data_IF_683816344322
#
_entry.id   IF_683816344322
#
_cell.length_a   1.000
_cell.length_b   1.000
_cell.length_c   1.000
_cell.angle_alpha   90.00
_cell.angle_beta   90.00
_cell.angle_gamma   90.00
#
_symmetry.space_group_name_H-M   'P 1'
#
loop_
_entity.id
_entity.type
_entity.pdbx_description
1 polymer ?
#
# COMPACT_ATOMS: atom_id res chain seq x y z
N UNK A 1 -7.12 4.42 -6.49
CA UNK A 1 -5.92 3.99 -7.27
C UNK A 1 -5.46 2.81 -6.11
N UNK A 2 -5.50 1.55 -6.08
CA UNK A 2 -4.86 1.11 -4.92
C UNK A 2 -3.16 1.11 -4.48
N UNK A 3 -3.00 0.36 -3.36
CA UNK A 3 -1.39 1.00 -3.31
C UNK A 3 -0.74 -0.03 -4.07
N UNK A 4 -1.58 -1.50 -4.64
CA UNK A 4 -1.24 -2.46 -5.56
C UNK A 4 -0.82 -2.18 -6.84
N UNK A 5 -1.79 -1.10 -7.52
CA UNK A 5 -1.96 -0.63 -8.91
C UNK A 5 -0.18 -0.10 -8.78
N UNK A 6 -0.51 1.22 -7.74
CA UNK A 6 0.55 2.10 -7.39
C UNK A 6 1.91 1.31 -8.01
N UNK A 7 1.93 0.52 -6.90
CA UNK A 7 3.36 -0.48 -6.66
C UNK A 7 3.51 -1.36 -8.36
N UNK A 8 2.93 -1.76 -8.99
CA UNK A 8 2.81 -2.26 -10.63
C UNK A 8 3.08 -1.47 -11.76
N UNK A 9 2.33 -0.16 -11.12
CA UNK A 9 2.48 0.65 -12.14
C UNK A 9 4.07 1.55 -12.32
N UNK A 10 4.76 1.48 -10.91
CA UNK A 10 6.50 1.54 -10.99
C UNK A 10 7.23 0.36 -10.99
N UNK A 11 6.95 -1.07 -11.17
CA UNK A 11 7.19 -1.80 -11.52
C UNK A 11 8.29 -2.38 -10.43
N UNK A 12 7.63 -1.90 -9.02
CA UNK A 12 8.57 -2.31 -7.49
C UNK A 12 7.56 -3.74 -7.39
N UNK A 13 8.98 -4.48 -6.79
CA UNK A 13 8.65 -5.55 -5.72
C UNK A 13 7.84 -5.51 -4.35
N UNK A 14 7.91 -6.42 -3.60
CA UNK A 14 7.12 -5.81 -2.60
C UNK A 14 8.15 -5.44 -1.37
N UNK A 15 9.69 -5.71 -1.54
CA UNK A 15 10.66 -5.47 -0.88
C UNK A 15 11.14 -4.01 -0.92
N UNK A 16 11.01 -3.85 -2.30
CA UNK A 16 11.17 -2.27 -2.80
C UNK A 16 10.07 -1.19 -1.82
N UNK A 17 9.21 -1.78 -2.28
CA UNK A 17 7.77 -0.71 -1.46
C UNK A 17 8.06 -0.92 0.08
N UNK A 18 8.53 -1.80 0.60
CA UNK A 18 8.61 -1.82 1.81
C UNK A 18 9.77 -1.39 2.44
N UNK A 19 10.78 -1.17 1.71
CA UNK A 19 12.07 -0.45 1.72
C UNK A 19 11.42 1.41 2.27
N UNK A 20 11.21 1.61 0.79
CA UNK A 20 10.55 2.75 0.26
C UNK A 20 9.43 3.69 1.63
N UNK A 21 8.82 2.55 1.93
CA UNK A 21 7.61 2.88 3.28
C UNK A 21 8.48 2.88 4.91
N UNK A 22 9.74 2.22 4.79
CA UNK A 22 10.74 2.12 6.01
C UNK A 22 9.74 1.16 6.51
N UNK A 23 9.09 -0.05 6.26
CA UNK A 23 8.28 -1.24 6.68
C UNK A 23 9.42 -2.42 6.90
N UNK A 24 9.79 -2.75 8.04
CA UNK A 24 11.05 -3.33 7.62
C UNK A 24 10.60 -4.88 7.68
N UNK A 25 9.35 -4.84 6.38
CA UNK A 25 9.21 -6.67 5.93
C UNK A 25 8.50 -6.81 4.64
N UNK A 26 8.99 -7.29 3.60
CA UNK A 26 8.21 -7.17 2.44
C UNK A 26 6.50 -8.00 2.48
N UNK A 27 6.68 -8.69 3.62
CA UNK A 27 5.37 -9.29 3.92
C UNK A 27 4.22 -8.08 4.42
N UNK A 28 4.91 -6.99 4.67
CA UNK A 28 3.72 -6.12 5.34
C UNK A 28 3.10 -5.15 4.43
N UNK A 29 4.45 -5.00 3.50
CA UNK A 29 4.14 -4.15 2.29
C UNK A 29 2.80 -5.04 1.34
N UNK A 30 3.03 -6.33 1.03
CA UNK A 30 2.38 -7.22 0.84
C UNK A 30 0.77 -7.18 0.56
N UNK A 31 0.61 -7.76 2.83
CA UNK A 31 -0.59 -7.46 3.06
C UNK A 31 -1.45 -5.66 3.11
N UNK A 32 -0.61 -4.92 2.42
CA UNK A 32 -1.58 -3.47 2.25
C UNK A 32 -2.26 -3.50 0.83
N UNK A 33 -1.19 -4.50 -0.03
CA UNK A 33 -1.71 -4.96 -0.90
C UNK A 33 -2.66 -6.04 -1.90
N UNK A 34 -3.24 -6.04 -1.00
CA UNK A 34 -4.19 -7.29 -0.75
C UNK A 34 -5.82 -6.68 -0.79
N UNK A 35 -6.76 -7.51 -1.94
CA UNK A 35 -7.67 -6.91 -2.09
C UNK A 35 -8.69 -6.83 -0.78
N UNK A 36 -9.41 -6.38 -0.27
CA UNK A 36 -10.21 -5.79 0.37
C UNK A 36 -10.93 -7.32 1.03
N UNK A 37 -11.36 -8.23 0.42
CA UNK A 37 -12.06 -9.23 0.95
C UNK A 37 -10.74 -10.45 1.44
N UNK A 38 -9.54 -10.24 1.44
CA UNK A 38 -8.86 -11.36 1.40
C UNK A 38 -8.38 -11.29 2.92
N UNK A 39 -8.45 -12.90 3.46
CA UNK A 39 -8.06 -12.79 5.14
C UNK A 39 -6.78 -12.01 5.51
N UNK A 40 -5.93 -12.48 5.19
CA UNK A 40 -4.25 -11.22 5.51
C UNK A 40 -4.61 -10.09 4.99
N UNK A 41 -5.53 -9.61 4.81
CA UNK A 41 -5.56 -8.12 4.37
C UNK A 41 -5.12 -7.13 5.92
N UNK A 42 -4.62 -6.50 5.48
CA UNK A 42 -4.34 -5.63 6.44
C UNK A 42 -3.93 -3.74 6.02
N UNK A 43 -4.62 -2.89 7.06
CA UNK A 43 -4.47 -1.46 6.34
C UNK A 43 -3.76 -1.13 7.76
N UNK A 44 -3.03 -0.27 6.87
CA UNK A 44 -1.49 0.69 7.13
C UNK A 44 -1.63 1.24 8.50
N UNK A 45 -1.08 1.39 9.10
CA UNK A 45 -0.88 2.09 10.73
C UNK A 45 -0.85 3.75 9.58
N UNK A 46 -1.51 4.48 10.91
CA UNK A 46 -1.09 5.99 10.67
C UNK A 46 0.37 6.60 10.04
N UNK A 47 1.55 6.05 10.72
CA UNK A 47 2.86 6.61 10.33
C UNK A 47 2.82 6.15 8.49
N UNK A 48 2.49 5.01 8.41
CA UNK A 48 2.35 4.60 7.20
C UNK A 48 1.93 4.86 6.08
N UNK A 49 0.46 5.26 6.40
CA UNK A 49 -0.43 5.78 5.62
C UNK A 49 0.12 7.05 5.30
N UNK A 50 0.61 7.55 6.50
CA UNK A 50 1.40 9.11 6.06
C UNK A 50 2.56 8.89 5.01
N UNK A 51 3.59 8.42 4.92
CA UNK A 51 4.41 7.72 4.12
C UNK A 51 4.36 7.22 2.60
N UNK A 52 2.96 6.18 2.75
CA UNK A 52 2.24 6.26 1.42
C UNK A 52 1.50 7.38 0.56
N UNK A 53 0.71 8.72 1.29
CA UNK A 53 0.77 9.55 0.60
C UNK A 53 1.61 10.30 0.21
N UNK A 54 2.89 11.00 1.13
CA UNK A 54 3.89 11.15 0.35
C UNK A 54 4.51 10.76 -0.88
N UNK A 55 4.95 9.37 -0.54
CA UNK A 55 5.85 8.63 -1.56
C UNK A 55 4.82 8.59 -3.14
N UNK A 56 3.25 8.88 -2.88
CA UNK A 56 2.97 8.24 -3.61
C UNK A 56 2.06 9.55 -4.31
N UNK A 57 2.59 10.76 -4.10
CA UNK A 57 2.27 12.31 -4.15
C UNK A 57 0.42 12.41 -4.13
N UNK A 58 0.20 11.96 -3.52
CA UNK A 58 -1.33 11.68 -3.25
C UNK A 58 -2.08 10.67 -3.99
N UNK A 59 -1.63 10.23 -5.03
CA UNK A 59 -2.36 9.02 -6.19
C UNK A 59 -2.77 8.01 -5.61
N UNK A 60 -2.30 7.75 -4.13
CA UNK A 60 -3.05 6.78 -2.85
C UNK A 60 -3.42 7.02 -1.45
N UNK A 61 -4.67 7.49 -1.58
CA UNK A 61 -5.28 7.83 -0.21
C UNK A 61 -5.65 6.86 0.45
N UNK A 62 -6.09 7.26 2.06
CA UNK A 62 -6.53 6.54 3.04
C UNK A 62 -7.55 6.19 2.27
N UNK A 63 -8.77 6.44 2.05
CA UNK A 63 -9.64 6.12 1.70
C UNK A 63 -9.96 4.82 0.74
N UNK A 64 -8.82 4.89 -0.30
CA UNK A 64 -8.67 3.83 -0.83
C UNK A 64 -8.13 2.50 -0.62
N UNK A 65 -7.99 2.65 0.99
CA UNK A 65 -7.98 1.14 1.43
C UNK A 65 -9.00 0.98 2.34
N UNK A 66 -10.34 1.35 2.18
CA UNK A 66 -11.84 1.21 2.78
C UNK A 66 -13.27 1.19 1.34
N UNK A 67 -12.48 1.92 0.74
CA UNK A 67 -13.44 1.74 -0.93
C UNK A 67 -13.20 1.33 -1.72
N UNK A 68 -14.14 0.43 -2.37
CA UNK A 68 -13.26 -0.53 -3.58
C UNK A 68 -14.16 0.72 -4.40
N UNK A 69 -13.51 1.34 -5.19
CA UNK A 69 -14.07 1.92 -6.40
C UNK A 69 -14.14 0.68 -7.36
N UNK A 70 -15.85 0.58 -7.92
CA UNK A 70 -16.26 -0.05 -8.80
C UNK A 70 -16.41 0.39 -10.13
#
# INVERSE_FOLDING_TARGET
MTLDDYRKKKNWSYGQLAHLLDAGHAQMARRWCLPMKHKDRLVPRQRYMSRIIELTKGEVQPNDFFIERG
#
